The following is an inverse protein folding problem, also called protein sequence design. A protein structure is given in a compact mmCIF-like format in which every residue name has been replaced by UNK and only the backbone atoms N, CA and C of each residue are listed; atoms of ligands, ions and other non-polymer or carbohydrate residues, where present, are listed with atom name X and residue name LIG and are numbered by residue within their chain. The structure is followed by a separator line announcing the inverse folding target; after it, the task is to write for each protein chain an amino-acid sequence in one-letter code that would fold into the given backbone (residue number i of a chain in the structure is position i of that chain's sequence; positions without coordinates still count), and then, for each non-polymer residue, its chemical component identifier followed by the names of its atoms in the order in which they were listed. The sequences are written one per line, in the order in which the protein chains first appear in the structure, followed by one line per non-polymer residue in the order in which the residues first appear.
data_IF_261677749115
#
_entry.id   IF_261677749115
#
_cell.length_a   1.000
_cell.length_b   1.000
_cell.length_c   1.000
_cell.angle_alpha   90.00
_cell.angle_beta   90.00
_cell.angle_gamma   90.00
#
_symmetry.space_group_name_H-M   'P 1'
#
loop_
_entity.id
_entity.type
_entity.pdbx_description
1 polymer ?
#
# COMPACT_ATOMS: atom_id res chain seq x y z
N UNK A 1 21.25 18.79 22.17
CA UNK A 1 20.83 17.19 22.44
C UNK A 1 19.36 17.48 21.84
N UNK A 2 18.40 16.83 20.78
CA UNK A 2 17.28 16.40 20.62
C UNK A 2 16.80 15.37 21.66
N UNK A 3 16.38 15.01 22.51
CA UNK A 3 15.87 14.06 23.84
C UNK A 3 15.48 12.72 23.26
N UNK A 4 16.02 11.69 23.43
CA UNK A 4 15.60 9.86 23.16
C UNK A 4 14.14 10.17 23.43
N UNK A 5 13.90 10.53 24.07
CA UNK A 5 12.56 10.63 24.91
C UNK A 5 11.31 11.77 23.69
N UNK A 6 12.18 12.50 22.96
CA UNK A 6 11.19 13.36 22.16
C UNK A 6 11.19 12.68 20.56
N UNK A 7 12.24 11.72 20.29
CA UNK A 7 12.16 10.89 19.64
C UNK A 7 11.10 9.80 19.36
N UNK A 8 11.10 9.11 21.07
CA UNK A 8 10.51 8.19 20.70
C UNK A 8 8.71 8.71 21.06
N UNK A 9 8.68 9.63 21.47
CA UNK A 9 6.66 10.69 21.89
C UNK A 9 6.57 11.38 19.90
N UNK A 10 7.63 11.20 19.42
CA UNK A 10 7.65 11.52 17.98
C UNK A 10 6.81 10.25 17.05
N UNK A 11 6.98 9.45 17.47
CA UNK A 11 7.16 8.05 16.95
C UNK A 11 6.17 7.17 17.35
N UNK A 12 5.70 7.45 18.47
CA UNK A 12 3.93 7.31 19.45
C UNK A 12 2.98 8.14 18.78
N UNK A 13 3.29 9.26 18.35
CA UNK A 13 2.27 9.91 17.93
C UNK A 13 2.21 9.89 16.31
N UNK A 14 3.17 9.65 15.99
CA UNK A 14 3.25 8.63 14.19
C UNK A 14 2.28 7.62 14.44
N UNK A 15 2.88 6.53 14.92
CA UNK A 15 1.85 5.18 15.16
C UNK A 15 0.91 5.35 14.99
N UNK A 16 0.28 6.40 16.47
CA UNK A 16 -1.62 6.43 16.61
C UNK A 16 -2.17 6.74 15.47
N UNK A 17 -1.62 7.60 14.11
CA UNK A 17 -2.10 8.12 12.73
C UNK A 17 -3.23 7.00 12.20
N UNK A 18 -2.76 5.85 12.76
CA UNK A 18 -3.93 4.67 11.94
C UNK A 18 -4.99 5.03 12.76
N UNK A 19 -5.97 6.00 12.51
CA UNK A 19 -7.28 6.18 12.97
C UNK A 19 -8.08 4.89 12.41
N UNK A 20 -8.25 3.93 12.72
CA UNK A 20 -8.71 2.66 12.93
C UNK A 20 -10.22 3.01 11.90
N UNK A 21 -10.55 2.88 10.70
CA UNK A 21 -12.00 3.31 9.71
C UNK A 21 -12.81 3.24 10.78
N UNK A 22 -14.06 3.53 11.77
CA UNK A 22 -15.31 3.00 12.39
C UNK A 22 -16.36 2.47 11.18
N UNK A 23 -16.03 2.52 9.88
CA UNK A 23 -16.91 1.94 8.61
C UNK A 23 -16.70 -0.02 8.82
N UNK A 24 -18.09 -0.43 8.52
CA UNK A 24 -17.87 -1.59 8.61
C UNK A 24 -17.56 -2.31 7.07
N UNK A 25 -16.80 -3.32 7.07
CA UNK A 25 -16.59 -3.98 5.42
C UNK A 25 -17.67 -3.93 4.70
N UNK A 26 -17.84 -3.85 3.65
CA UNK A 26 -18.55 -3.64 2.69
C UNK A 26 -18.46 -4.71 1.31
N UNK A 27 -18.91 -5.03 0.91
CA UNK A 27 -18.55 -5.43 -0.28
C UNK A 27 -18.11 -4.23 -1.16
N UNK A 28 -17.18 -4.72 -1.70
CA UNK A 28 -16.60 -3.50 -3.24
C UNK A 28 -17.04 -4.07 -4.42
N UNK A 29 -16.92 -3.25 -5.35
CA UNK A 29 -16.87 -3.54 -7.20
C UNK A 29 -15.72 -4.19 -7.33
N UNK A 30 -15.92 -5.47 -7.56
CA UNK A 30 -14.77 -6.65 -7.86
C UNK A 30 -13.88 -5.93 -9.47
N UNK A 31 -14.85 -5.13 -10.65
CA UNK A 31 -14.33 -4.67 -11.58
C UNK A 31 -13.69 -3.42 -11.25
N UNK A 32 -13.56 -2.84 -10.18
CA UNK A 32 -12.99 -1.23 -9.68
C UNK A 32 -11.29 -2.03 -9.21
N UNK A 33 -11.10 -3.23 -9.03
CA UNK A 33 -9.98 -3.61 -8.00
C UNK A 33 -9.27 -4.25 -9.31
N UNK A 34 -9.89 -5.61 -9.60
CA UNK A 34 -9.10 -6.44 -10.65
C UNK A 34 -8.27 -6.07 -11.64
N UNK A 35 -7.51 -6.83 -11.91
CA UNK A 35 -6.32 -6.49 -12.82
C UNK A 35 -5.06 -6.38 -12.35
N UNK A 36 -3.66 -5.69 -13.10
CA UNK A 36 -2.57 -5.58 -12.65
C UNK A 36 -1.76 -4.26 -13.04
N UNK A 37 -1.77 -3.83 -11.90
CA UNK A 37 -1.56 -2.05 -11.24
C UNK A 37 -0.37 -1.94 -11.51
N UNK A 38 0.24 -1.24 -12.42
CA UNK A 38 1.63 -0.92 -12.87
C UNK A 38 2.08 0.44 -13.04
N UNK A 39 3.36 0.75 -11.97
CA UNK A 39 3.62 2.02 -11.75
C UNK A 39 5.22 2.14 -11.86
N UNK A 40 6.15 3.01 -11.67
CA UNK A 40 6.89 3.21 -11.23
C UNK A 40 7.74 4.43 -10.02
N UNK A 41 7.89 4.38 -8.85
CA UNK A 41 8.62 4.93 -7.77
C UNK A 41 9.75 6.01 -8.42
N UNK A 42 9.95 6.94 -7.62
CA UNK A 42 10.94 7.84 -7.49
C UNK A 42 12.10 7.45 -7.55
N UNK A 43 12.25 7.08 -7.31
CA UNK A 43 14.14 5.67 -7.33
C UNK A 43 14.22 4.92 -8.39
N UNK A 44 13.02 5.41 -9.59
CA UNK A 44 13.06 4.10 -10.69
C UNK A 44 13.09 3.13 -11.13
N UNK A 45 12.43 2.27 -9.82
CA UNK A 45 11.98 0.71 -9.00
C UNK A 45 10.66 0.51 -10.16
N UNK A 46 10.10 -0.25 -11.07
CA UNK A 46 9.06 -0.56 -11.44
C UNK A 46 8.10 -1.67 -10.73
N UNK A 47 7.22 -1.35 -10.04
CA UNK A 47 6.23 -2.30 -9.40
C UNK A 47 5.17 -2.70 -10.30
N UNK A 48 4.53 -4.02 -10.03
CA UNK A 48 3.16 -4.34 -10.83
C UNK A 48 2.46 -4.75 -9.13
N UNK A 49 1.33 -4.50 -9.22
CA UNK A 49 0.00 -4.77 -7.95
C UNK A 49 -1.38 -5.87 -9.08
N UNK A 50 -0.91 -6.94 -8.82
CA UNK A 50 -1.62 -8.07 -9.47
C UNK A 50 -3.02 -8.57 -8.63
N UNK A 51 -4.32 -7.99 -9.02
CA UNK A 51 -5.38 -8.49 -8.04
C UNK A 51 -6.38 -9.10 -8.83
N UNK A 52 -6.72 -10.29 -8.24
CA UNK A 52 -6.92 -11.12 -8.64
C UNK A 52 -8.31 -11.95 -7.33
N UNK A 53 -9.41 -12.31 -7.74
CA UNK A 53 -10.50 -13.70 -7.24
C UNK A 53 -10.95 -12.36 -6.55
N UNK A 54 -11.78 -11.53 -6.61
CA UNK A 54 -11.65 -9.96 -5.71
C UNK A 54 -13.19 -10.46 -5.02
N UNK A 55 -13.90 -10.89 -3.78
CA UNK A 55 -15.01 -12.01 -3.27
C UNK A 55 -15.81 -11.02 -1.86
N UNK A 56 -16.58 -10.26 -2.42
CA UNK A 56 -17.11 -9.38 -1.20
C UNK A 56 -16.44 -7.89 -0.62
N UNK A 57 -15.26 -7.91 0.18
CA UNK A 57 -14.39 -7.21 0.75
C UNK A 57 -12.76 -8.19 0.58
N UNK A 58 -12.50 -9.09 0.23
CA UNK A 58 -11.61 -9.78 0.15
C UNK A 58 -10.64 -10.19 -1.30
N UNK A 59 -9.49 -10.04 -0.79
CA UNK A 59 -9.10 -10.32 -2.74
C UNK A 59 -7.46 -10.93 -2.81
N UNK A 60 -6.95 -12.00 -3.49
CA UNK A 60 -5.97 -12.17 -3.35
C UNK A 60 -4.73 -11.07 -4.83
N UNK A 61 -3.78 -10.97 -3.88
CA UNK A 61 -3.05 -9.62 -4.43
C UNK A 61 -1.27 -10.53 -4.51
N UNK A 62 -1.16 -9.98 -5.48
CA UNK A 62 0.68 -10.54 -5.82
C UNK A 62 1.54 -8.89 -6.01
N UNK A 63 2.05 -8.50 -5.35
CA UNK A 63 3.34 -7.55 -5.42
C UNK A 63 4.27 -7.99 -5.99
N UNK A 64 4.83 -7.24 -7.06
CA UNK A 64 5.95 -7.40 -7.39
C UNK A 64 7.00 -6.09 -7.70
N UNK A 65 7.87 -5.85 -6.87
CA UNK A 65 8.94 -5.01 -7.39
C UNK A 65 10.45 -5.61 -7.13
N UNK A 66 11.11 -4.96 -8.14
CA UNK A 66 12.98 -5.12 -8.27
C UNK A 66 12.89 -5.99 -7.62
N UNK A 67 12.96 -7.67 -7.57
CA UNK A 67 12.61 -8.72 -7.04
C UNK A 67 12.11 -8.89 -6.03
N UNK A 68 11.32 -8.15 -5.38
CA UNK A 68 11.01 -9.07 -4.29
C UNK A 68 9.09 -9.29 -4.79
N UNK A 69 8.76 -10.30 -4.68
CA UNK A 69 7.46 -10.60 -4.89
C UNK A 69 6.71 -11.47 -3.57
N UNK A 70 5.40 -10.96 -3.39
CA UNK A 70 4.75 -11.06 -2.47
C UNK A 70 3.27 -11.79 -2.84
N UNK A 71 2.99 -12.68 -2.27
CA UNK A 71 1.48 -13.23 -2.19
C UNK A 71 1.01 -12.73 -1.05
N UNK A 72 -0.73 -12.18 -1.19
CA UNK A 72 -1.11 -12.00 0.17
C UNK A 72 -2.55 -12.12 -0.17
N UNK A 73 -3.10 -12.60 0.64
CA UNK A 73 -5.06 -12.49 1.15
C UNK A 73 -5.10 -11.40 2.09
N UNK A 74 -6.23 -10.25 0.98
CA UNK A 74 -5.99 -8.92 1.75
C UNK A 74 -7.70 -8.62 2.01
N UNK A 75 -7.69 -8.27 2.93
CA UNK A 75 -9.12 -7.43 3.50
C UNK A 75 -9.61 -5.82 2.56
N UNK A 76 -9.60 -5.60 1.76
CA UNK A 76 -10.47 -4.06 1.52
C UNK A 76 -11.08 -3.11 2.49
N UNK A 77 -10.71 -2.27 2.69
CA UNK A 77 -11.52 -0.99 3.54
C UNK A 77 -11.08 0.23 2.88
N UNK A 78 -12.36 1.05 2.70
CA UNK A 78 -11.74 2.59 2.50
C UNK A 78 -11.05 3.08 0.96
N UNK A 79 -11.38 1.61 0.25
CA UNK A 79 -10.23 1.81 -1.07
C UNK A 79 -8.62 1.51 -0.95
N UNK A 80 -8.69 0.71 0.30
CA UNK A 80 -7.47 0.75 0.53
C UNK A 80 -7.09 -0.85 1.40
N UNK A 81 -5.71 -1.40 0.62
CA UNK A 81 -5.51 -2.71 1.53
C UNK A 81 -4.10 -2.74 1.59
N UNK A 82 -2.90 -3.73 2.57
CA UNK A 82 -1.56 -3.41 2.78
C UNK A 82 -1.44 -5.32 2.38
N UNK A 83 -0.48 -4.92 1.61
CA UNK A 83 0.45 -6.25 1.28
C UNK A 83 2.21 -6.05 1.30
N UNK A 84 2.26 -6.99 2.73
CA UNK A 84 3.18 -6.49 3.68
C UNK A 84 3.56 -4.82 3.69
N UNK A 85 4.77 -4.35 3.56
CA UNK A 85 4.78 -2.76 3.95
C UNK A 85 4.28 -2.26 2.80
N UNK A 86 3.70 -2.30 1.30
CA UNK A 86 2.61 -1.94 0.78
C UNK A 86 1.53 -1.12 1.05
N UNK A 87 1.30 -0.03 0.96
CA UNK A 87 -0.23 0.13 1.03
C UNK A 87 -0.76 0.75 -0.25
N UNK A 88 -1.80 -0.18 -0.89
CA UNK A 88 -2.55 -0.13 -1.71
C UNK A 88 -3.74 0.91 -1.85
N UNK A 89 -4.44 2.03 -2.34
CA UNK A 89 -5.09 2.91 -2.31
C UNK A 89 -5.71 3.17 -3.51
N UNK A 90 -7.08 2.78 -4.06
CA UNK A 90 -7.47 3.26 -5.27
C UNK A 90 -7.86 4.61 -4.76
N UNK A 91 -7.87 5.79 -6.37
CA UNK A 91 -8.65 6.66 -6.51
C UNK A 91 -10.12 6.96 -6.40
N UNK A 92 -10.30 7.93 -5.99
CA UNK A 92 -11.81 8.05 -6.37
C UNK A 92 -12.81 7.60 -7.63
N UNK A 93 -11.75 7.93 -8.70
CA UNK A 93 -12.27 7.69 -9.69
C UNK A 93 -11.62 6.55 -10.31
N UNK A 94 -11.45 5.80 -9.56
CA UNK A 94 -11.16 4.07 -9.88
C UNK A 94 -10.43 3.59 -11.11
N UNK A 95 -9.37 4.66 -11.54
CA UNK A 95 -8.47 4.41 -12.99
C UNK A 95 -7.10 4.48 -12.53
N UNK A 96 -6.76 4.89 -11.27
CA UNK A 96 -5.63 5.27 -10.78
C UNK A 96 -5.69 4.54 -9.19
N UNK A 97 -4.48 4.33 -8.59
CA UNK A 97 -4.33 4.29 -7.23
C UNK A 97 -2.99 4.72 -6.95
N UNK A 98 -3.07 5.11 -5.61
CA UNK A 98 -2.03 5.42 -4.87
C UNK A 98 -1.54 4.16 -4.10
N UNK A 99 0.21 4.28 -4.51
CA UNK A 99 0.74 2.82 -3.82
C UNK A 99 2.09 3.50 -3.16
N UNK A 100 2.41 2.89 -2.22
CA UNK A 100 3.11 3.84 -1.07
C UNK A 100 3.83 2.68 -0.14
N UNK A 101 5.16 2.17 -0.34
CA UNK A 101 5.96 1.38 0.08
C UNK A 101 6.99 1.93 1.07
N UNK A 102 7.23 1.64 2.31
CA UNK A 102 8.00 1.38 3.37
C UNK A 102 9.57 0.64 3.04
N UNK A 103 10.50 1.62 2.82
CA UNK A 103 11.47 0.93 2.35
C UNK A 103 12.25 1.59 3.71
N UNK A 104 13.38 0.25 4.21
CA UNK A 104 14.55 0.60 4.94
C UNK A 104 15.44 0.46 4.26
N UNK A 105 16.64 1.49 4.42
CA UNK A 105 18.04 2.15 3.54
C UNK A 105 18.78 0.67 4.68
N UNK A 106 19.28 -0.05 4.42
CA UNK A 106 20.20 -1.14 5.02
C UNK A 106 21.22 -0.53 5.06
N UNK A 107 21.96 0.46 4.85
CA UNK A 107 23.60 1.74 5.35
C UNK A 107 22.95 2.39 6.29
N UNK A 108 21.93 3.08 6.33
CA UNK A 108 21.42 4.22 6.95
C UNK A 108 20.61 3.55 8.20
N UNK A 109 20.21 2.59 8.11
CA UNK A 109 18.60 2.08 8.46
C UNK A 109 17.46 3.03 8.47
N UNK A 110 17.68 4.35 8.54
CA UNK A 110 16.21 5.01 8.19
C UNK A 110 15.52 4.51 7.72
N UNK A 111 13.63 4.80 7.86
CA UNK A 111 12.55 4.21 7.03
C UNK A 111 12.43 5.65 6.13
N UNK A 112 11.52 5.52 4.91
CA UNK A 112 11.42 6.38 3.92
C UNK A 112 10.07 6.00 3.20
N UNK A 113 9.47 6.70 2.99
CA UNK A 113 8.02 6.13 2.22
C UNK A 113 8.31 6.56 0.76
N UNK A 114 8.08 5.50 -0.20
CA UNK A 114 8.48 5.49 -1.69
C UNK A 114 6.71 5.50 -1.96
N UNK A 115 6.18 6.60 -2.48
CA UNK A 115 4.89 6.87 -2.94
C UNK A 115 5.06 7.01 -4.53
N UNK A 116 4.35 6.31 -5.34
CA UNK A 116 3.75 6.17 -6.82
C UNK A 116 2.37 6.57 -7.14
N UNK A 117 1.78 6.41 -8.33
CA UNK A 117 0.78 6.49 -9.04
C UNK A 117 1.12 5.33 -9.66
N UNK A 118 0.20 4.15 -9.67
CA UNK A 118 -0.45 3.05 -10.34
C UNK A 118 -1.57 3.58 -11.40
N UNK A 119 -0.99 2.64 -12.88
CA UNK A 119 -2.52 2.93 -13.43
C UNK A 119 -2.56 1.32 -13.60
N UNK A 120 -4.03 1.35 -13.92
CA UNK A 120 -4.11 -0.38 -14.45
C UNK A 120 -4.23 -0.36 -15.77
N UNK A 121 -3.22 -1.74 -16.25
CA UNK A 121 -2.81 -1.84 -17.63
C UNK A 121 -3.99 -3.34 -17.62
N UNK A 122 -4.75 -2.71 -18.74
CA UNK A 122 -6.11 -3.60 -19.39
C UNK A 122 -5.99 -5.39 -19.68
#
# INVERSE_FOLDING_TARGET
MADMLSILSANYKTVGLQTPSNTPYKAVDPAAYQGTWTGVYANGKKFAVTVTNVTGFRAQVKYDSAGTVKYQQVLIKDNTFRVGDTKFKLSKSGTSAEIKNVVTDPVTQSTYLDTATAKRTA
#
